data_IF_819798151278
#
_entry.id   IF_819798151278
#
_cell.length_a   1.000
_cell.length_b   1.000
_cell.length_c   1.000
_cell.angle_alpha   90.00
_cell.angle_beta   90.00
_cell.angle_gamma   90.00
#
_symmetry.space_group_name_H-M   'P 1'
#
loop_
_entity.id
_entity.type
_entity.pdbx_description
1 polymer ?
#
# COMPACT_ATOMS: atom_id res chain seq x y z
N UNK A 1 -85.17 11.85 3.87
CA UNK A 1 -83.85 11.29 4.86
C UNK A 1 -83.15 10.42 4.56
N UNK A 2 -81.58 10.77 4.45
CA UNK A 2 -80.48 10.05 4.35
C UNK A 2 -80.40 9.24 3.17
N UNK A 3 -79.08 9.57 2.21
CA UNK A 3 -78.48 8.67 1.05
C UNK A 3 -77.78 7.57 1.69
N UNK A 4 -77.29 6.45 1.13
CA UNK A 4 -75.90 7.17 0.91
C UNK A 4 -75.36 6.20 -0.47
N UNK A 5 -74.15 6.60 -1.54
CA UNK A 5 -73.25 5.70 -2.07
C UNK A 5 -73.61 4.69 -3.23
N UNK A 6 -72.79 4.38 -3.96
CA UNK A 6 -71.57 4.55 -4.92
C UNK A 6 -71.03 4.93 -5.75
N UNK A 7 -69.29 5.96 -5.59
CA UNK A 7 -69.19 6.23 -7.16
C UNK A 7 -67.96 5.48 -7.51
N UNK A 8 -67.43 4.83 -8.50
CA UNK A 8 -66.46 4.45 -8.51
C UNK A 8 -64.99 4.94 -8.89
N UNK A 9 -64.23 5.10 -7.71
CA UNK A 9 -62.97 5.62 -7.85
C UNK A 9 -62.29 5.24 -8.63
N UNK A 10 -61.68 5.54 -10.20
CA UNK A 10 -60.90 5.01 -11.16
C UNK A 10 -59.52 5.18 -10.44
N UNK A 11 -58.75 4.34 -10.00
CA UNK A 11 -57.55 4.47 -9.51
C UNK A 11 -56.42 4.53 -10.89
N UNK A 12 -56.21 5.83 -11.68
CA UNK A 12 -55.09 5.78 -12.07
C UNK A 12 -53.75 5.53 -11.68
N UNK A 13 -53.26 3.96 -11.70
CA UNK A 13 -51.86 3.97 -10.87
C UNK A 13 -50.66 4.62 -11.86
N UNK A 14 -50.08 5.65 -11.63
CA UNK A 14 -48.86 6.23 -12.36
C UNK A 14 -47.62 5.07 -12.05
N UNK A 15 -47.58 4.44 -12.99
CA UNK A 15 -46.36 3.65 -12.51
C UNK A 15 -44.98 4.47 -13.07
N UNK A 16 -44.39 4.99 -12.49
CA UNK A 16 -43.00 5.72 -12.41
C UNK A 16 -42.26 4.66 -12.86
N UNK A 17 -41.98 4.07 -13.86
CA UNK A 17 -41.11 3.09 -14.75
C UNK A 17 -39.35 4.02 -14.17
N UNK A 18 -39.04 4.30 -12.98
CA UNK A 18 -37.73 3.71 -12.72
C UNK A 18 -36.95 2.67 -13.70
N UNK A 19 -36.65 3.44 -14.97
CA UNK A 19 -35.53 2.90 -15.95
C UNK A 19 -34.25 2.14 -14.66
N UNK A 20 -34.30 0.79 -14.81
CA UNK A 20 -32.79 0.76 -14.62
C UNK A 20 -31.32 1.15 -14.72
N UNK A 21 -30.97 1.90 -13.91
CA UNK A 21 -29.48 2.56 -14.55
C UNK A 21 -28.71 1.81 -14.71
N UNK A 22 -28.26 1.13 -16.12
CA UNK A 22 -27.87 0.26 -16.54
C UNK A 22 -26.43 1.02 -16.39
N UNK A 23 -25.51 0.41 -15.56
CA UNK A 23 -23.95 0.74 -15.33
C UNK A 23 -23.30 0.22 -16.76
N UNK A 24 -22.98 1.63 -17.21
CA UNK A 24 -22.60 1.40 -18.55
C UNK A 24 -21.24 0.47 -18.52
N UNK A 25 -20.51 -0.43 -19.25
CA UNK A 25 -19.30 -0.78 -19.22
C UNK A 25 -18.19 0.32 -19.65
N UNK A 26 -17.72 0.90 -18.56
CA UNK A 26 -16.93 2.32 -18.77
C UNK A 26 -15.51 1.72 -19.53
N UNK A 27 -15.09 2.43 -20.65
CA UNK A 27 -14.16 2.23 -21.51
C UNK A 27 -12.85 2.86 -20.59
N UNK A 28 -12.17 2.41 -19.69
CA UNK A 28 -11.26 2.37 -18.85
C UNK A 28 -10.49 3.48 -18.99
N UNK A 29 -9.99 3.30 -20.99
CA UNK A 29 -8.39 4.04 -21.05
C UNK A 29 -9.31 5.63 -21.33
N UNK A 30 -10.54 5.93 -21.76
CA UNK A 30 -11.45 7.16 -21.74
C UNK A 30 -11.81 7.93 -20.71
N UNK A 31 -11.93 6.87 -19.22
CA UNK A 31 -12.07 7.45 -17.98
C UNK A 31 -10.76 7.58 -17.17
N UNK A 32 -9.81 7.16 -17.86
CA UNK A 32 -8.34 7.63 -17.15
C UNK A 32 -7.55 8.62 -18.11
N UNK A 33 -8.19 8.66 -19.14
CA UNK A 33 -7.78 10.05 -19.64
C UNK A 33 -8.71 11.21 -19.02
N UNK A 34 -9.71 11.56 -19.03
CA UNK A 34 -10.78 12.18 -18.35
C UNK A 34 -10.37 12.47 -17.37
N UNK A 35 -9.76 11.59 -16.13
CA UNK A 35 -9.85 11.28 -14.63
C UNK A 35 -8.49 12.69 -14.74
N UNK A 36 -7.57 12.17 -15.72
CA UNK A 36 -6.08 12.82 -15.64
C UNK A 36 -6.00 13.93 -16.03
N UNK A 37 -6.91 14.78 -16.90
CA UNK A 37 -7.35 16.08 -17.41
C UNK A 37 -7.94 16.75 -16.38
N UNK A 38 -9.02 16.00 -16.02
CA UNK A 38 -10.37 16.45 -15.14
C UNK A 38 -10.67 15.77 -13.70
N UNK A 39 -9.72 15.67 -12.80
CA UNK A 39 -9.62 15.05 -11.59
C UNK A 39 -11.20 15.47 -10.23
N UNK A 40 -11.62 16.49 -10.85
CA UNK A 40 -13.37 16.71 -10.20
C UNK A 40 -14.11 16.40 -11.04
N UNK A 41 -13.91 15.61 -12.26
CA UNK A 41 -15.09 14.93 -12.73
C UNK A 41 -15.97 13.89 -11.96
N UNK A 42 -17.35 14.13 -12.28
CA UNK A 42 -18.16 13.10 -11.16
C UNK A 42 -17.56 11.72 -11.63
N UNK A 43 -17.33 11.31 -12.52
CA UNK A 43 -17.24 9.88 -13.16
C UNK A 43 -16.12 10.10 -12.71
N UNK A 44 -14.63 10.40 -11.70
CA UNK A 44 -13.53 9.98 -11.40
C UNK A 44 -13.84 9.93 -9.79
N UNK A 45 -14.69 10.06 -9.59
CA UNK A 45 -14.88 9.43 -7.90
C UNK A 45 -14.73 8.31 -7.61
N UNK A 46 -13.87 8.08 -7.20
CA UNK A 46 -13.21 6.78 -6.56
C UNK A 46 -12.55 6.30 -7.59
N UNK A 47 -12.00 7.04 -8.60
CA UNK A 47 -11.03 6.97 -9.81
C UNK A 47 -9.38 7.23 -9.39
N UNK A 48 -8.89 6.34 -8.86
CA UNK A 48 -7.02 6.50 -8.71
C UNK A 48 -6.78 6.00 -9.60
N UNK A 49 -5.82 6.81 -10.30
CA UNK A 49 -5.29 6.90 -11.61
C UNK A 49 -4.20 5.57 -11.15
N UNK A 50 -3.57 4.23 -11.57
CA UNK A 50 -3.08 3.46 -10.92
C UNK A 50 -1.08 3.72 -11.21
N UNK A 51 -0.32 3.79 -10.85
CA UNK A 51 0.68 4.47 -10.30
C UNK A 51 1.33 3.20 -10.34
N UNK A 52 2.35 3.07 -11.41
CA UNK A 52 3.55 2.19 -11.55
C UNK A 52 4.92 2.29 -10.30
N UNK A 53 5.47 1.15 -10.13
CA UNK A 53 6.28 2.00 -8.46
C UNK A 53 7.77 2.14 -8.55
N UNK A 54 7.72 2.14 -9.50
CA UNK A 54 8.60 2.62 -10.46
C UNK A 54 8.74 4.10 -10.19
N UNK A 55 7.24 5.09 -10.42
CA UNK A 55 7.21 6.26 -10.84
C UNK A 55 6.78 6.59 -9.94
N UNK A 56 6.89 6.37 -8.44
CA UNK A 56 6.76 7.07 -7.04
C UNK A 56 8.27 6.77 -6.85
N UNK A 57 8.04 8.32 -5.72
CA UNK A 57 9.25 8.88 -5.11
C UNK A 57 9.68 7.86 -3.75
N UNK A 58 10.85 8.35 -3.56
CA UNK A 58 11.51 7.44 -2.57
C UNK A 58 12.68 6.20 -2.82
N UNK A 59 13.24 5.72 -1.67
CA UNK A 59 14.01 4.82 -1.60
C UNK A 59 13.81 3.36 -1.53
N UNK A 60 14.35 2.92 -2.45
CA UNK A 60 13.58 1.59 -3.10
C UNK A 60 14.22 0.39 -2.42
N UNK A 61 13.35 -0.58 -1.49
CA UNK A 61 13.74 -1.86 -0.71
C UNK A 61 13.05 -2.72 -0.70
N UNK A 62 13.40 -3.93 -0.02
CA UNK A 62 12.63 -5.06 -0.23
C UNK A 62 11.84 -4.86 1.44
N UNK A 63 10.26 -5.12 1.26
CA UNK A 63 9.57 -4.84 2.71
C UNK A 63 8.71 -5.93 3.06
N UNK A 64 8.51 -6.26 4.26
CA UNK A 64 7.48 -6.93 4.95
C UNK A 64 6.58 -6.08 5.60
N UNK A 65 5.15 -6.12 5.13
CA UNK A 65 4.86 -5.08 5.79
C UNK A 65 3.37 -6.31 6.69
N UNK A 66 3.30 -6.04 7.80
CA UNK A 66 2.08 -6.09 8.50
C UNK A 66 0.88 -6.05 9.12
N UNK A 67 -0.26 -6.10 8.27
CA UNK A 67 -1.35 -5.25 8.11
C UNK A 67 -2.43 -6.01 9.04
N UNK A 68 -3.05 -5.85 9.66
CA UNK A 68 -4.55 -6.42 10.31
C UNK A 68 -3.99 -7.48 10.59
N UNK A 69 -2.83 -8.07 11.22
CA UNK A 69 -2.09 -9.60 10.55
C UNK A 69 -1.82 -9.96 9.82
N UNK A 70 -2.16 -9.80 8.39
CA UNK A 70 -1.86 -10.57 7.20
C UNK A 70 -0.24 -10.11 6.67
N UNK A 71 0.58 -10.49 6.89
CA UNK A 71 1.56 -10.42 6.41
C UNK A 71 2.06 -10.42 4.83
N UNK A 72 2.33 -9.08 4.09
CA UNK A 72 2.97 -8.70 2.72
C UNK A 72 4.28 -8.61 2.24
N UNK A 73 5.03 -9.82 2.15
CA UNK A 73 6.36 -9.71 1.87
C UNK A 73 6.16 -8.84 0.03
N UNK A 74 6.65 -7.74 -0.27
CA UNK A 74 6.75 -6.97 -1.73
C UNK A 74 8.38 -6.05 -2.04
N UNK A 75 8.37 -5.60 -3.16
CA UNK A 75 9.60 -4.53 -3.00
C UNK A 75 8.20 -2.84 -2.79
N UNK A 76 9.17 -2.43 -2.15
CA UNK A 76 8.20 -0.98 -1.75
C UNK A 76 9.43 0.33 -1.77
N UNK A 77 8.94 1.30 -1.64
CA UNK A 77 9.46 2.76 -2.24
C UNK A 77 9.14 2.84 -0.48
N UNK A 78 9.89 3.58 0.21
CA UNK A 78 9.75 4.81 1.68
C UNK A 78 10.00 6.14 1.07
N UNK A 79 9.10 6.85 1.12
CA UNK A 79 9.38 8.58 1.67
C UNK A 79 8.95 8.60 2.76
N UNK A 80 10.17 9.92 3.06
CA UNK A 80 9.96 10.86 4.85
C UNK A 80 10.16 11.69 4.35
N UNK A 81 8.85 12.85 4.50
CA UNK A 81 8.56 14.24 4.77
C UNK A 81 8.50 14.63 5.62
N UNK A 82 8.64 16.35 5.94
CA UNK A 82 8.91 17.07 6.99
C UNK A 82 7.32 16.42 8.16
N UNK A 83 6.58 15.53 7.48
CA UNK A 83 5.64 15.77 8.39
C UNK A 83 4.97 14.23 8.64
N UNK A 84 4.97 13.45 7.27
CA UNK A 84 4.51 12.01 7.11
C UNK A 84 5.71 10.88 6.78
N UNK A 85 5.62 9.47 6.69
CA UNK A 85 5.85 8.81 6.79
C UNK A 85 4.77 7.68 5.69
N UNK A 86 5.59 7.87 4.04
CA UNK A 86 4.88 6.86 3.22
C UNK A 86 5.68 5.91 2.03
N UNK A 87 4.80 4.36 2.76
CA UNK A 87 5.15 3.34 1.78
C UNK A 87 4.60 3.17 0.96
N UNK A 88 4.82 3.33 -0.22
CA UNK A 88 4.68 2.54 -1.67
C UNK A 88 4.85 1.52 -1.90
N UNK A 89 3.89 0.27 -1.94
CA UNK A 89 3.51 -1.13 -2.20
C UNK A 89 3.34 -1.54 -3.58
N UNK A 90 4.00 -2.59 -4.59
CA UNK A 90 3.08 -3.66 -5.63
C UNK A 90 1.77 -3.70 -4.67
N UNK A 91 0.52 -4.14 -5.86
CA UNK A 91 -0.69 -4.76 -4.93
C UNK A 91 -1.27 -5.37 -6.30
N UNK A 92 -2.04 -6.26 -6.15
CA UNK A 92 -2.82 -7.00 -7.41
C UNK A 92 -2.10 -7.76 -8.62
N UNK A 93 -2.39 -7.82 -9.54
CA UNK A 93 -2.06 -8.54 -10.65
C UNK A 93 -1.42 -7.68 -11.76
N UNK A 94 -0.89 -7.89 -12.22
CA UNK A 94 0.04 -6.97 -13.57
C UNK A 94 -1.43 -6.04 -14.66
N UNK A 95 -1.17 -5.09 -15.03
CA UNK A 95 -2.16 -4.45 -15.75
C UNK A 95 -1.66 -3.90 -16.99
N UNK A 96 -2.67 -4.55 -18.08
CA UNK A 96 -1.64 -3.91 -19.38
C UNK A 96 -1.88 -2.72 -19.61
N UNK A 97 -2.38 -1.37 -19.51
CA UNK A 97 -2.55 0.01 -19.14
C UNK A 97 -1.08 0.56 -18.43
N UNK A 98 -0.76 -0.09 -17.56
CA UNK A 98 0.84 0.30 -17.17
C UNK A 98 1.99 -0.71 -17.42
N UNK A 99 1.96 -0.78 -19.04
CA UNK A 99 3.18 -1.78 -19.28
C UNK A 99 3.46 -3.15 -18.79
N UNK A 100 2.18 -3.92 -18.35
CA UNK A 100 2.45 -5.24 -17.44
C UNK A 100 3.04 -5.01 -16.11
N UNK A 101 3.55 -3.81 -15.37
CA UNK A 101 3.72 -3.72 -14.64
C UNK A 101 2.16 -4.10 -13.30
N UNK A 102 2.33 -4.07 -12.08
CA UNK A 102 1.39 -3.99 -11.03
C UNK A 102 1.06 -2.52 -10.40
N UNK A 103 -0.14 -2.14 -10.43
CA UNK A 103 -0.31 -1.05 -9.35
C UNK A 103 0.52 -1.06 -8.40
N UNK A 104 0.32 0.15 -7.70
CA UNK A 104 0.83 0.55 -6.37
C UNK A 104 -0.15 1.47 -5.55
N UNK A 105 0.32 0.69 -4.05
CA UNK A 105 -0.78 1.07 -2.84
C UNK A 105 0.00 1.95 -2.29
N UNK A 106 -0.58 3.00 -1.19
CA UNK A 106 0.25 3.88 -0.55
C UNK A 106 -0.61 3.64 1.24
N UNK A 107 0.70 3.81 2.06
CA UNK A 107 0.03 3.78 3.36
C UNK A 107 0.95 4.89 4.51
N UNK A 108 0.03 6.12 4.71
CA UNK A 108 0.69 6.98 5.49
C UNK A 108 0.90 6.63 7.05
N UNK A 109 1.86 7.35 7.27
CA UNK A 109 1.97 6.68 8.66
C UNK A 109 2.78 8.03 9.35
N UNK A 110 1.59 8.66 10.30
CA UNK A 110 2.03 9.91 11.23
C UNK A 110 3.15 9.60 12.14
N UNK A 111 4.15 10.54 12.00
CA UNK A 111 5.09 10.61 13.56
C UNK A 111 4.54 10.34 14.75
N UNK A 112 3.26 10.64 15.20
CA UNK A 112 2.56 10.56 16.02
C UNK A 112 2.00 9.31 16.59
N UNK A 113 1.66 8.24 15.30
CA UNK A 113 1.34 7.12 15.43
C UNK A 113 2.58 6.01 15.77
N UNK A 114 4.00 6.50 15.31
CA UNK A 114 4.95 5.48 15.65
C UNK A 114 5.07 5.26 17.03
N UNK A 115 5.34 3.83 17.32
CA UNK A 115 5.69 3.32 18.37
C UNK A 115 6.92 2.58 19.01
N UNK A 116 7.34 2.43 18.18
CA UNK A 116 8.81 1.63 17.94
C UNK A 116 9.54 1.96 16.73
N UNK A 117 11.02 2.35 16.77
CA UNK A 117 11.70 2.18 15.33
C UNK A 117 12.91 1.22 15.94
N UNK A 118 13.08 0.12 15.19
CA UNK A 118 13.87 -0.93 15.35
C UNK A 118 15.27 -0.70 14.12
N UNK A 119 16.30 -0.81 14.26
CA UNK A 119 17.59 -0.67 13.38
C UNK A 119 17.97 -1.81 13.73
N UNK A 120 18.65 -2.67 12.43
CA UNK A 120 19.57 -3.74 12.55
C UNK A 120 20.52 -3.64 10.99
N UNK A 121 21.98 -3.98 11.58
CA UNK A 121 22.75 -4.18 9.84
C UNK A 121 23.06 -5.67 9.69
N UNK A 122 22.88 -6.19 8.51
CA UNK A 122 22.47 -7.70 8.38
C UNK A 122 23.91 -7.36 7.05
N UNK A 123 23.76 -8.78 6.30
CA UNK A 123 25.11 -9.25 5.66
C UNK A 123 24.00 -10.24 4.70
N UNK A 124 23.89 -9.29 3.48
CA UNK A 124 23.24 -9.83 2.25
C UNK A 124 24.23 -10.54 1.24
N UNK A 125 23.87 -11.80 1.16
CA UNK A 125 24.69 -12.65 0.41
C UNK A 125 24.81 -11.90 -1.20
N UNK A 126 26.04 -11.52 -1.87
CA UNK A 126 26.28 -11.27 -3.10
C UNK A 126 27.05 -11.94 -4.63
N UNK A 127 25.84 -13.17 -3.84
CA UNK A 127 25.96 -14.63 -5.01
C UNK A 127 26.22 -14.24 -6.38
N UNK A 128 25.76 -12.95 -7.09
CA UNK A 128 25.49 -12.80 -8.45
C UNK A 128 26.75 -12.20 -9.03
N UNK A 129 27.47 -11.28 -7.63
CA UNK A 129 28.78 -10.83 -8.07
C UNK A 129 29.84 -11.88 -8.25
N UNK A 130 29.88 -12.39 -6.97
CA UNK A 130 30.58 -13.66 -6.39
C UNK A 130 30.45 -14.81 -8.06
N UNK A 131 29.50 -15.02 -8.35
CA UNK A 131 29.68 -16.05 -9.44
C UNK A 131 30.11 -15.45 -10.53
N UNK A 132 29.99 -14.29 -10.97
CA UNK A 132 30.69 -13.05 -12.21
C UNK A 132 32.43 -12.76 -11.73
N UNK A 133 32.59 -12.43 -10.60
CA UNK A 133 33.68 -12.48 -10.27
C UNK A 133 34.56 -14.08 -10.25
N UNK A 134 33.76 -14.95 -9.74
CA UNK A 134 34.32 -16.55 -9.64
C UNK A 134 34.90 -16.55 -11.65
N UNK A 135 34.11 -16.42 -12.40
CA UNK A 135 34.49 -16.49 -13.68
C UNK A 135 34.94 -15.76 -14.38
N UNK A 136 35.21 -14.95 -13.88
CA UNK A 136 36.61 -13.74 -14.44
C UNK A 136 37.62 -13.79 -13.65
N UNK A 137 37.77 -14.61 -12.21
CA UNK A 137 38.97 -14.11 -11.44
C UNK A 137 39.53 -15.58 -10.89
N UNK A 138 38.28 -16.70 -10.76
CA UNK A 138 38.45 -18.33 -10.47
C UNK A 138 38.14 -17.73 -8.92
N UNK A 139 39.17 -19.22 -8.03
CA UNK A 139 38.87 -19.18 -6.46
C UNK A 139 39.34 -17.44 -5.75
N UNK A 140 39.96 -16.82 -6.49
CA UNK A 140 40.49 -15.54 -5.98
C UNK A 140 39.30 -14.34 -6.19
N UNK A 141 38.69 -14.46 -6.93
CA UNK A 141 37.36 -13.37 -7.35
C UNK A 141 36.11 -14.32 -6.62
N UNK A 142 35.87 -15.36 -5.77
CA UNK A 142 35.39 -16.20 -5.44
C UNK A 142 35.56 -15.27 -3.69
N UNK A 143 36.82 -15.73 -3.15
CA UNK A 143 37.31 -15.34 -1.83
C UNK A 143 37.32 -14.15 -1.54
N UNK A 144 37.65 -13.01 -2.68
CA UNK A 144 37.44 -11.73 -2.70
C UNK A 144 36.13 -11.01 -2.91
N UNK A 145 35.04 -11.36 -3.16
CA UNK A 145 33.65 -10.88 -3.30
C UNK A 145 33.32 -10.58 -1.84
N UNK A 146 33.08 -9.64 -1.41
CA UNK A 146 32.59 -9.47 -0.06
C UNK A 146 30.84 -9.69 -0.32
N UNK A 147 30.04 -9.81 1.14
CA UNK A 147 28.93 -9.33 1.10
C UNK A 147 28.44 -8.20 0.97
N UNK A 148 26.97 -7.74 0.83
CA UNK A 148 26.99 -6.92 0.47
C UNK A 148 26.09 -6.42 1.82
N UNK A 149 26.29 -5.27 2.95
CA UNK A 149 25.95 -4.57 4.22
C UNK A 149 24.91 -3.69 3.62
N UNK A 150 23.66 -4.57 4.24
CA UNK A 150 21.99 -4.05 4.11
C UNK A 150 21.82 -3.88 5.68
N UNK A 151 20.80 -2.58 5.45
CA UNK A 151 20.08 -1.74 6.86
C UNK A 151 18.53 -2.04 6.86
N UNK A 152 18.14 -3.04 7.82
CA UNK A 152 17.00 -3.47 8.10
C UNK A 152 16.11 -2.40 9.20
N UNK A 153 15.33 -1.63 8.97
CA UNK A 153 14.62 -0.75 9.52
C UNK A 153 13.07 -1.32 9.50
N UNK A 154 12.47 -1.36 11.08
CA UNK A 154 11.43 -1.38 11.64
C UNK A 154 10.51 -0.89 12.32
N UNK A 155 9.37 -0.59 11.71
CA UNK A 155 8.35 0.83 12.65
C UNK A 155 7.30 0.01 13.13
N UNK A 156 7.33 0.18 14.05
CA UNK A 156 5.72 -0.10 14.60
C UNK A 156 4.73 0.65 14.66
N UNK A 157 3.76 0.96 14.32
CA UNK A 157 2.59 2.04 14.31
C UNK A 157 1.14 1.28 14.59
N UNK A 158 0.17 2.56 14.96
CA UNK A 158 -1.01 2.55 15.13
C UNK A 158 -1.67 2.90 13.94
N UNK A 159 -2.64 2.17 13.29
CA UNK A 159 -3.54 2.42 11.96
C UNK A 159 -3.95 3.60 12.62
N UNK A 160 -4.18 4.88 11.63
CA UNK A 160 -5.48 5.78 11.40
C UNK A 160 -6.67 5.20 10.79
N UNK A 161 -7.81 6.16 10.76
CA UNK A 161 -9.07 5.37 10.00
C UNK A 161 -8.55 5.94 8.73
N UNK A 162 -7.65 6.96 8.18
CA UNK A 162 -6.96 7.32 6.51
C UNK A 162 -6.76 6.00 6.41
N UNK A 163 -5.44 5.39 7.14
CA UNK A 163 -4.73 4.48 6.86
C UNK A 163 -5.40 2.93 6.09
N UNK A 164 -6.58 2.54 6.61
CA UNK A 164 -7.63 2.00 6.59
C UNK A 164 -8.29 1.71 5.15
N UNK A 165 -8.01 2.85 4.58
CA UNK A 165 -9.12 3.24 3.35
C UNK A 165 -8.29 2.92 2.04
N UNK A 166 -7.58 2.70 2.04
CA UNK A 166 -6.43 2.45 0.96
C UNK A 166 -5.74 0.90 1.13
N UNK A 167 -5.93 0.28 1.82
CA UNK A 167 -5.50 -1.33 2.25
C UNK A 167 -6.19 -2.47 2.20
N UNK A 168 -7.84 -1.76 1.27
CA UNK A 168 -8.85 -3.01 0.86
C UNK A 168 -8.58 -3.96 -0.10
N UNK A 169 -7.95 -4.86 -0.52
CA UNK A 169 -7.79 -5.61 -1.94
C UNK A 169 -9.52 -5.74 -2.45
N UNK A 170 -9.86 -5.04 -3.08
CA UNK A 170 -11.41 -5.08 -3.19
C UNK A 170 -11.23 -6.05 -4.68
N UNK A 171 -11.46 -7.43 -4.78
CA UNK A 171 -11.78 -8.44 -6.39
C UNK A 171 -11.31 -10.05 -5.40
N UNK A 172 -12.69 -10.67 -5.26
CA UNK A 172 -13.72 -10.78 -5.46
C UNK A 172 -14.94 -11.17 -5.19
N UNK A 173 -16.34 -11.24 -4.84
CA UNK A 173 -17.49 -12.53 -4.96
C UNK A 173 -16.98 -13.89 -3.84
N UNK A 174 -17.24 -13.80 -2.46
CA UNK A 174 -18.08 -14.52 -1.83
C UNK A 174 -18.68 -13.51 -0.44
N UNK A 175 -20.17 -14.29 -0.42
CA UNK A 175 -20.65 -13.30 0.36
C UNK A 175 -20.11 -14.37 1.94
N UNK A 176 -19.50 -13.36 2.96
CA UNK A 176 -18.95 -13.52 4.21
C UNK A 176 -19.39 -12.66 4.77
N UNK A 177 -20.71 -12.89 5.64
CA UNK A 177 -20.79 -12.39 6.85
C UNK A 177 -20.42 -11.23 7.80
N UNK A 178 -21.02 -9.92 7.28
CA UNK A 178 -20.35 -8.83 8.64
C UNK A 178 -20.39 -9.48 9.93
N UNK A 179 -19.42 -10.03 10.32
CA UNK A 179 -19.51 -9.63 11.78
C UNK A 179 -18.68 -8.51 12.34
N UNK A 180 -19.36 -8.23 12.65
CA UNK A 180 -19.04 -6.50 13.36
C UNK A 180 -18.95 -7.58 14.52
N UNK A 181 -17.20 -7.25 15.30
CA UNK A 181 -16.39 -7.68 16.49
C UNK A 181 -15.49 -6.35 17.37
N UNK A 182 -16.13 -6.08 18.23
CA UNK A 182 -15.87 -5.00 19.07
C UNK A 182 -14.21 -4.81 18.85
N UNK A 183 -13.08 -4.73 18.52
CA UNK A 183 -12.02 -5.49 18.04
C UNK A 183 -11.15 -4.19 19.67
N UNK A 184 -10.98 -5.20 20.58
CA UNK A 184 -9.86 -4.33 21.86
C UNK A 184 -8.99 -4.06 21.83
N UNK A 185 -8.36 -2.74 21.69
CA UNK A 185 -6.98 -2.17 21.98
C UNK A 185 -6.47 -2.40 20.04
N UNK A 186 -6.53 -1.14 19.95
CA UNK A 186 -5.27 -0.95 19.12
C UNK A 186 -4.39 -1.72 18.35
N UNK A 187 -4.81 -2.55 17.00
CA UNK A 187 -4.34 -3.60 16.44
C UNK A 187 -2.75 -2.76 15.69
N UNK A 188 -1.52 -3.21 16.02
CA UNK A 188 -0.56 -2.76 15.58
C UNK A 188 0.08 -3.17 14.66
N UNK A 189 0.47 -2.20 13.59
CA UNK A 189 0.90 -2.57 12.35
C UNK A 189 2.31 -2.12 12.02
N UNK A 190 3.06 -3.37 11.31
CA UNK A 190 4.49 -3.20 10.81
C UNK A 190 5.01 -2.98 9.95
N UNK A 191 5.78 -2.18 9.56
CA UNK A 191 6.57 -1.79 8.73
C UNK A 191 7.64 -2.14 8.57
N UNK A 192 8.38 -2.82 8.11
CA UNK A 192 9.96 -3.63 7.67
C UNK A 192 10.35 -3.60 6.58
N UNK A 193 11.73 -2.45 6.57
CA UNK A 193 12.02 -2.37 4.87
C UNK A 193 13.71 -2.45 5.22
N UNK A 194 14.31 -3.26 3.45
CA UNK A 194 15.42 -3.82 3.77
C UNK A 194 16.10 -2.97 2.50
N UNK A 195 16.95 -2.35 3.37
CA UNK A 195 17.93 -1.25 2.14
C UNK A 195 19.17 -1.45 2.28
N UNK A 196 20.02 -0.71 1.35
CA UNK A 196 21.36 -0.50 1.05
C UNK A 196 21.52 0.25 2.33
N UNK A 197 23.00 0.12 3.17
CA UNK A 197 23.18 0.08 4.44
C UNK A 197 23.48 1.62 4.30
N UNK A 198 24.05 2.58 3.41
CA UNK A 198 24.22 4.00 3.67
C UNK A 198 22.85 4.88 3.38
N UNK A 199 21.68 4.06 2.60
CA UNK A 199 20.17 4.27 2.71
C UNK A 199 19.33 4.39 3.82
N UNK A 200 20.12 2.99 4.40
CA UNK A 200 19.49 2.42 5.79
C UNK A 200 19.66 3.90 6.88
N UNK A 201 21.04 4.49 6.65
CA UNK A 201 21.32 4.92 8.01
C UNK A 201 20.67 6.45 7.48
N UNK A 202 21.02 7.02 6.32
CA UNK A 202 19.80 8.23 5.84
C UNK A 202 18.22 8.02 6.77
N UNK A 203 17.56 7.19 6.24
CA UNK A 203 16.05 6.28 6.68
C UNK A 203 16.61 6.91 7.98
N UNK A 204 16.99 6.25 8.66
CA UNK A 204 17.00 5.93 9.97
C UNK A 204 17.24 7.80 10.83
N UNK A 205 17.93 8.38 10.18
CA UNK A 205 18.24 9.94 10.97
C UNK A 205 16.96 10.46 10.62
N UNK A 206 16.29 10.48 9.53
CA UNK A 206 15.40 10.76 8.93
C UNK A 206 14.28 10.51 10.47
N UNK A 207 14.21 9.28 10.07
CA UNK A 207 12.89 8.69 11.25
C UNK A 207 13.06 9.39 12.59
N UNK A 208 14.28 9.51 13.32
CA UNK A 208 14.69 9.29 14.39
C UNK A 208 14.26 11.29 14.63
N UNK A 209 14.45 12.01 13.65
CA UNK A 209 14.67 13.63 13.73
C UNK A 209 12.81 14.06 13.53
N UNK A 210 11.95 13.38 12.86
CA UNK A 210 10.85 13.33 12.44
C UNK A 210 9.97 13.09 13.58
N UNK A 211 10.10 11.63 14.36
CA UNK A 211 9.40 11.30 15.27
C UNK A 211 9.81 11.81 16.88
N UNK A 212 11.10 12.95 16.95
CA UNK A 212 11.97 12.30 18.32
C UNK A 212 12.33 11.37 18.76
N UNK A 213 11.42 10.30 18.26
CA UNK A 213 12.07 8.55 18.96
C UNK A 213 13.60 7.77 18.64
N UNK A 214 14.22 7.69 19.68
CA UNK A 214 15.55 6.72 19.35
C UNK A 214 15.06 5.79 19.07
N UNK A 215 15.65 5.00 17.60
CA UNK A 215 15.74 3.51 17.33
C UNK A 215 16.21 2.50 18.34
N UNK A 216 15.61 1.51 18.21
CA UNK A 216 16.35 0.33 18.94
C UNK A 216 17.63 -0.32 18.22
N UNK A 217 18.58 -0.21 18.89
CA UNK A 217 19.65 -1.36 18.16
C UNK A 217 19.32 -2.94 17.96
N UNK A 218 19.11 -3.39 17.28
CA UNK A 218 19.21 -4.68 17.64
C UNK A 218 20.35 -5.62 17.40
N UNK A 219 20.84 -6.06 18.17
CA UNK A 219 22.17 -7.03 18.26
C UNK A 219 22.45 -8.06 17.03
N UNK A 220 22.84 -7.82 15.99
CA UNK A 220 23.24 -9.79 15.60
C UNK A 220 24.18 -10.35 16.33
N UNK A 221 23.50 -11.44 16.62
CA UNK A 221 23.83 -12.58 17.28
C UNK A 221 25.06 -13.25 16.46
N UNK A 222 26.32 -13.13 16.88
CA UNK A 222 27.40 -13.54 15.57
C UNK A 222 27.37 -14.88 15.79
#
# INVERSE_FOLDING_TARGET
MRSPIFLPISSLLVILALAPVSAQLVNEPELAELCSKSPLNSRCTGYSREVALEKRPGEAGSCVLIINGVNIATVCKLTITGQTIAAFYEFGDKIRSLDDEKATQEIQILPSNIKVIRYRETKKDNSTARAINTFAFGVAGFLGTRDKKVSEIEIEYIPTSETTSQATPEKAGSEISVASSDSPEGTKNTLRIVVKRKTGETLLTQLQELTGLKAEFLQTSR
#
